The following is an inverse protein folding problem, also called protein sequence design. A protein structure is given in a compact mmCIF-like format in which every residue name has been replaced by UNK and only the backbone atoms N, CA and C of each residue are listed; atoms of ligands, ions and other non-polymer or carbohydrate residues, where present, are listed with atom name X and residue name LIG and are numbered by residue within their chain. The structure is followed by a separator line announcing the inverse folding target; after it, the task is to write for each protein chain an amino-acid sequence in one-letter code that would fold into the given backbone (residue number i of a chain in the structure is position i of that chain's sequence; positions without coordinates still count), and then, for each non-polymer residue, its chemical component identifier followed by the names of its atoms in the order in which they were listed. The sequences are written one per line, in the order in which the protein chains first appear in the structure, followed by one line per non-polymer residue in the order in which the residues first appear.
data_IF_698298363694
#
_entry.id   IF_698298363694
#
_cell.length_a   1.000
_cell.length_b   1.000
_cell.length_c   1.000
_cell.angle_alpha   90.00
_cell.angle_beta   90.00
_cell.angle_gamma   90.00
#
_symmetry.space_group_name_H-M   'P 1'
#
loop_
_entity.id
_entity.type
_entity.pdbx_description
1 polymer ?
#
# COMPACT_ATOMS: atom_id res chain seq x y z
N UNK A 1 -1.71 -7.96 -15.76
CA UNK A 1 -0.38 -7.34 -15.60
C UNK A 1 0.21 -7.80 -14.67
N UNK A 2 -0.20 -7.71 -13.14
CA UNK A 2 -0.01 -8.28 -11.87
C UNK A 2 1.25 -9.63 -11.82
N UNK A 3 0.11 -10.40 -12.39
CA UNK A 3 0.55 -12.17 -12.99
C UNK A 3 1.70 -12.55 -13.77
N UNK A 4 2.36 -10.90 -14.30
CA UNK A 4 3.40 -11.28 -15.45
C UNK A 4 4.39 -11.20 -13.90
N UNK A 5 4.39 -10.08 -13.14
CA UNK A 5 5.41 -9.89 -12.24
C UNK A 5 5.85 -10.40 -10.62
N UNK A 6 4.68 -11.06 -10.39
CA UNK A 6 4.51 -11.67 -8.93
C UNK A 6 4.27 -13.31 -9.23
N UNK A 7 5.13 -14.11 -8.52
CA UNK A 7 4.61 -15.59 -8.61
C UNK A 7 3.03 -15.96 -7.90
N UNK A 8 2.85 -15.20 -6.95
CA UNK A 8 1.13 -15.02 -6.57
C UNK A 8 0.41 -14.35 -6.09
N UNK A 9 -0.84 -14.15 -6.91
CA UNK A 9 -1.42 -13.07 -6.72
C UNK A 9 -2.53 -14.05 -5.50
N UNK A 10 -3.29 -12.62 -4.61
CA UNK A 10 -3.92 -13.15 -3.60
C UNK A 10 -5.27 -11.99 -3.88
N UNK A 11 -6.17 -12.11 -4.02
CA UNK A 11 -7.67 -11.74 -3.72
C UNK A 11 -8.15 -11.90 -2.59
N UNK A 12 -8.52 -11.19 -1.64
CA UNK A 12 -9.41 -10.93 -0.53
C UNK A 12 -10.22 -10.45 -0.64
N UNK A 13 -11.62 -11.15 -0.86
CA UNK A 13 -13.03 -10.70 -0.62
C UNK A 13 -13.43 -10.53 0.25
N UNK A 14 -13.86 -9.23 0.98
CA UNK A 14 -14.12 -8.56 1.97
C UNK A 14 -15.78 -8.21 2.22
N UNK A 15 -16.79 -9.34 1.96
CA UNK A 15 -17.75 -9.13 1.57
C UNK A 15 -18.13 -8.60 0.75
N UNK A 16 -18.13 -8.73 -0.25
CA UNK A 16 -18.55 -7.95 -1.66
C UNK A 16 -20.50 -8.43 -2.28
N UNK A 17 -21.20 -7.41 -2.77
CA UNK A 17 -22.14 -7.51 -3.03
C UNK A 17 -22.28 -8.52 -4.63
N UNK A 18 -21.39 -8.34 -5.20
CA UNK A 18 -20.54 -8.53 -6.53
C UNK A 18 -19.68 -9.81 -6.78
N UNK A 19 -19.90 -10.87 -5.52
CA UNK A 19 -19.04 -12.06 -5.19
C UNK A 19 -18.93 -12.88 -6.46
N UNK A 20 -20.05 -13.15 -7.19
CA UNK A 20 -20.21 -13.90 -8.14
C UNK A 20 -19.40 -13.83 -9.58
N UNK A 21 -19.42 -12.51 -9.58
CA UNK A 21 -18.86 -12.13 -10.37
C UNK A 21 -17.26 -12.28 -10.12
N UNK A 22 -16.95 -11.93 -9.18
CA UNK A 22 -15.20 -12.23 -9.27
C UNK A 22 -15.05 -13.86 -9.05
N UNK A 23 -15.27 -14.52 -8.82
CA UNK A 23 -15.77 -16.04 -8.58
C UNK A 23 -15.64 -16.09 -10.34
N UNK A 24 -16.30 -15.78 -11.20
CA UNK A 24 -16.12 -16.18 -12.68
C UNK A 24 -14.46 -15.85 -12.84
N UNK A 25 -14.37 -14.66 -12.73
CA UNK A 25 -12.46 -14.67 -12.95
C UNK A 25 -11.48 -15.03 -12.26
N UNK A 26 -11.80 -15.84 -11.49
CA UNK A 26 -10.78 -17.10 -11.10
C UNK A 26 -10.42 -17.90 -12.04
N UNK A 27 -11.59 -18.56 -13.00
CA UNK A 27 -11.11 -19.26 -14.00
C UNK A 27 -10.34 -18.55 -15.38
N UNK A 28 -10.11 -17.20 -15.00
CA UNK A 28 -9.88 -16.31 -16.38
C UNK A 28 -8.48 -15.88 -16.10
N UNK A 29 -8.62 -15.61 -14.76
CA UNK A 29 -7.32 -15.05 -14.54
C UNK A 29 -6.47 -15.97 -12.91
N UNK A 30 -4.90 -16.12 -13.06
CA UNK A 30 -4.79 -16.76 -12.41
C UNK A 30 -4.51 -16.31 -10.69
N UNK A 31 -5.31 -16.24 -9.82
CA UNK A 31 -5.20 -15.11 -8.44
C UNK A 31 -5.82 -16.55 -7.41
N UNK A 32 -5.41 -16.67 -6.06
CA UNK A 32 -6.08 -17.17 -4.76
C UNK A 32 -7.15 -16.15 -4.76
N UNK A 33 -8.34 -16.74 -4.30
CA UNK A 33 -9.71 -16.22 -3.59
C UNK A 33 -9.65 -16.58 -2.58
N UNK A 34 -9.64 -15.57 -1.31
CA UNK A 34 -10.49 -15.91 0.22
C UNK A 34 -11.20 -14.72 -0.16
N UNK A 35 -12.71 -15.34 0.63
CA UNK A 35 -13.76 -15.09 0.63
C UNK A 35 -14.37 -14.66 2.19
N UNK A 36 -14.65 -12.95 2.70
CA UNK A 36 -15.13 -13.25 3.96
C UNK A 36 -16.68 -13.55 3.68
N UNK A 37 -16.61 -13.52 5.24
CA UNK A 37 -18.29 -14.07 5.71
C UNK A 37 -18.96 -12.94 6.01
N UNK A 38 -18.22 -12.18 6.65
CA UNK A 38 -18.61 -10.30 6.83
C UNK A 38 -17.73 -9.10 5.85
N UNK A 39 -18.04 -8.06 6.06
CA UNK A 39 -16.83 -7.37 6.32
C UNK A 39 -16.14 -6.89 7.43
N UNK A 40 -14.69 -7.71 7.47
CA UNK A 40 -13.83 -7.74 8.73
C UNK A 40 -13.16 -6.27 8.56
N UNK A 41 -12.89 -5.48 8.15
CA UNK A 41 -12.44 -4.73 8.05
C UNK A 41 -10.99 -4.87 6.92
N UNK A 42 -10.57 -3.62 6.35
CA UNK A 42 -9.56 -3.95 5.69
C UNK A 42 -7.98 -3.96 6.37
N UNK A 43 -7.77 -4.15 7.82
CA UNK A 43 -6.80 -4.25 8.06
C UNK A 43 -6.59 -5.67 8.41
N UNK A 44 -7.66 -6.73 8.80
CA UNK A 44 -7.91 -7.76 9.29
C UNK A 44 -7.91 -8.99 7.45
N UNK A 45 -8.69 -7.85 6.48
CA UNK A 45 -8.26 -8.41 5.23
C UNK A 45 -6.79 -8.58 4.45
N UNK A 46 -6.40 -7.51 4.84
CA UNK A 46 -4.84 -7.73 4.31
C UNK A 46 -3.81 -8.72 5.22
N UNK A 47 -3.95 -8.84 6.68
CA UNK A 47 -3.81 -9.29 7.49
C UNK A 47 -3.99 -11.31 7.08
N UNK A 48 -5.48 -11.30 6.65
CA UNK A 48 -5.37 -12.65 6.21
C UNK A 48 -4.95 -13.38 4.77
N UNK A 49 -4.87 -12.28 3.76
CA UNK A 49 -3.98 -12.59 2.88
C UNK A 49 -2.91 -12.64 2.39
N UNK A 50 -2.21 -12.03 3.57
CA UNK A 50 -0.46 -11.91 4.24
C UNK A 50 0.02 -13.17 4.59
N UNK A 51 -1.03 -13.47 5.51
CA UNK A 51 -0.81 -14.79 6.02
C UNK A 51 -0.60 -15.97 5.33
N UNK A 52 -1.38 -16.10 4.12
CA UNK A 52 -1.00 -17.14 3.13
C UNK A 52 0.22 -17.16 2.25
N UNK A 53 0.92 -16.20 2.35
CA UNK A 53 2.23 -16.14 1.73
C UNK A 53 3.17 -16.00 2.56
N UNK A 54 3.40 -15.56 3.76
CA UNK A 54 4.28 -15.19 4.86
C UNK A 54 5.83 -16.03 4.79
N UNK A 55 4.92 -16.93 4.77
CA UNK A 55 6.03 -18.26 4.94
C UNK A 55 6.71 -19.00 3.84
N UNK A 56 6.38 -18.31 2.43
CA UNK A 56 6.79 -18.94 1.13
C UNK A 56 7.18 -17.82 0.35
N UNK A 57 6.92 -16.56 0.45
CA UNK A 57 7.59 -15.47 -0.47
C UNK A 57 8.22 -14.58 0.70
N UNK A 58 9.40 -14.05 -0.47
CA UNK A 58 10.24 -13.12 0.35
C UNK A 58 9.73 -11.58 0.41
N UNK A 59 9.01 -10.95 -0.24
CA UNK A 59 7.85 -10.47 0.03
C UNK A 59 6.31 -10.25 -0.34
N UNK A 60 5.82 -9.35 0.08
CA UNK A 60 4.44 -8.90 0.11
C UNK A 60 4.63 -7.79 -0.92
N UNK A 61 3.27 -7.60 -1.90
CA UNK A 61 2.97 -6.37 -2.24
C UNK A 61 1.47 -5.91 -1.83
N UNK A 62 0.97 -5.27 -1.45
CA UNK A 62 -0.77 -4.67 -1.39
C UNK A 62 -1.10 -3.70 -2.26
N UNK A 63 -2.51 -3.85 -2.82
CA UNK A 63 -2.79 -3.20 -3.76
C UNK A 63 -4.25 -2.87 -3.73
N UNK A 64 -4.90 -1.74 -3.57
CA UNK A 64 -6.31 -1.61 -3.76
C UNK A 64 -7.20 -2.34 -4.93
N UNK A 65 -8.16 -2.71 -4.69
CA UNK A 65 -8.98 -3.22 -6.18
C UNK A 65 -8.52 -2.38 -7.36
N UNK A 66 -8.86 -0.74 -7.53
CA UNK A 66 -8.71 -0.07 -8.43
C UNK A 66 -7.36 0.84 -8.66
N UNK A 67 -6.32 -0.22 -8.50
CA UNK A 67 -4.66 0.08 -8.41
C UNK A 67 -4.68 -0.22 -10.08
N UNK A 68 -3.54 0.93 -10.88
CA UNK A 68 -3.05 0.54 -11.66
C UNK A 68 -1.04 0.44 -12.31
N UNK A 69 -1.01 -0.49 -12.44
CA UNK A 69 0.91 -0.61 -12.53
C UNK A 69 1.72 -0.52 -13.62
N UNK A 70 2.72 -0.34 -14.23
CA UNK A 70 3.26 -0.35 -14.97
C UNK A 70 3.88 -1.84 -15.06
N UNK A 71 4.52 -2.16 -16.39
CA UNK A 71 4.86 -3.23 -16.82
C UNK A 71 6.18 -3.96 -16.18
N UNK A 72 6.97 -2.99 -14.96
CA UNK A 72 8.40 -2.92 -14.30
C UNK A 72 8.09 -2.64 -12.68
N UNK A 73 6.81 -2.45 -12.28
CA UNK A 73 6.17 -2.18 -10.95
C UNK A 73 6.94 -2.76 -9.94
N UNK A 74 6.74 -3.69 -9.86
CA UNK A 74 7.76 -4.70 -8.83
C UNK A 74 9.17 -4.94 -8.74
N UNK A 75 9.30 -4.89 -10.20
CA UNK A 75 11.16 -5.13 -10.33
C UNK A 75 11.47 -3.43 -10.20
N UNK A 76 10.79 -2.45 -10.54
CA UNK A 76 11.33 -1.38 -10.04
C UNK A 76 11.34 -0.99 -8.58
N UNK A 77 10.20 -1.54 -7.76
CA UNK A 77 10.37 -1.72 -6.50
C UNK A 77 11.59 -2.30 -5.54
N UNK A 78 11.57 -3.28 -6.21
CA UNK A 78 12.78 -4.46 -5.56
C UNK A 78 14.03 -3.31 -5.66
N UNK A 79 14.23 -3.09 -7.05
CA UNK A 79 15.70 -2.41 -7.58
C UNK A 79 15.64 -1.15 -6.47
N UNK A 80 14.73 -0.25 -5.96
CA UNK A 80 14.94 0.75 -5.10
C UNK A 80 14.91 0.13 -3.68
N UNK A 81 14.37 -0.77 -2.92
CA UNK A 81 14.45 -1.61 -1.97
C UNK A 81 16.17 -1.60 -1.88
N UNK A 82 16.27 -2.60 -2.77
CA UNK A 82 17.87 -3.55 -3.14
C UNK A 82 19.05 -2.14 -2.92
N UNK A 83 18.47 -0.57 -3.30
CA UNK A 83 19.71 0.50 -3.47
C UNK A 83 19.91 0.92 -1.56
N UNK A 84 18.36 1.16 -1.61
CA UNK A 84 18.28 1.51 -0.30
C UNK A 84 19.60 0.71 0.99
N UNK A 85 19.29 -0.51 0.86
CA UNK A 85 19.49 -1.64 1.85
C UNK A 85 21.24 -1.61 1.74
N UNK A 86 21.75 -1.50 0.26
CA UNK A 86 22.85 -1.27 -0.24
C UNK A 86 23.70 -0.49 0.84
N UNK A 87 22.73 0.74 0.35
CA UNK A 87 23.57 1.71 1.66
C UNK A 87 23.52 1.92 2.95
N UNK A 88 22.52 0.74 3.45
CA UNK A 88 22.84 0.44 5.05
C UNK A 88 21.44 1.05 5.94
N UNK A 89 20.30 1.09 4.78
CA UNK A 89 19.12 1.30 5.63
C UNK A 89 18.64 0.60 6.02
N UNK A 90 17.31 0.59 7.25
CA UNK A 90 17.52 -0.60 7.69
C UNK A 90 15.60 -0.38 7.19
N UNK A 91 14.97 -0.57 5.95
CA UNK A 91 13.66 -0.38 4.78
C UNK A 91 12.89 -1.36 5.70
N UNK A 92 11.29 -0.24 5.74
CA UNK A 92 10.41 -1.02 6.16
C UNK A 92 9.09 -1.37 5.05
N UNK A 93 9.58 -0.46 3.95
CA UNK A 93 8.50 -0.67 3.18
C UNK A 93 8.79 0.75 1.83
N UNK A 94 8.18 0.18 0.77
CA UNK A 94 8.66 1.00 -0.27
C UNK A 94 7.18 1.42 -0.95
N UNK A 95 6.97 2.60 -1.16
CA UNK A 95 5.67 3.44 -1.82
C UNK A 95 6.33 3.57 -3.10
N UNK A 96 5.04 3.17 -3.86
CA UNK A 96 4.94 4.43 -5.12
C UNK A 96 4.90 6.05 -4.86
N UNK A 97 5.11 7.02 -5.91
CA UNK A 97 4.50 8.03 -5.75
C UNK A 97 3.02 7.89 -5.91
N UNK A 98 2.32 8.83 -5.92
CA UNK A 98 1.30 9.16 -6.29
C UNK A 98 0.56 10.27 -6.86
N UNK A 99 -0.21 10.47 -7.51
CA UNK A 99 -1.14 11.77 -8.41
C UNK A 99 -2.51 11.52 -8.60
N UNK A 100 -2.94 12.39 -8.34
CA UNK A 100 -4.49 12.75 -8.50
C UNK A 100 -4.97 12.53 -10.00
N UNK A 101 -5.98 11.65 -10.31
CA UNK A 101 -6.38 11.14 -11.14
C UNK A 101 -6.70 12.20 -12.43
N UNK A 102 -7.36 13.23 -11.83
CA UNK A 102 -7.89 14.55 -12.30
C UNK A 102 -7.10 16.10 -12.77
N UNK A 103 -6.67 15.94 -11.81
CA UNK A 103 -5.94 17.29 -11.72
C UNK A 103 -4.13 17.16 -12.67
N UNK A 104 -3.37 15.94 -11.97
CA UNK A 104 -2.82 15.76 -12.59
C UNK A 104 -1.63 15.84 -11.54
N UNK A 105 -2.11 16.41 -10.47
CA UNK A 105 -1.69 17.03 -9.31
C UNK A 105 -0.20 15.64 -7.93
N UNK A 106 0.97 15.80 -8.38
CA UNK A 106 1.41 14.96 -7.84
C UNK A 106 1.57 15.23 -6.18
N UNK A 107 1.56 14.21 -5.66
CA UNK A 107 1.66 14.22 -4.14
C UNK A 107 2.81 14.17 -3.43
N UNK A 108 3.09 15.59 -2.89
CA UNK A 108 4.78 15.41 -2.28
C UNK A 108 4.60 14.06 -0.60
N UNK A 109 5.91 13.94 -0.80
CA UNK A 109 6.26 13.07 0.40
C UNK A 109 5.81 13.63 1.91
N UNK A 110 5.28 13.06 2.30
CA UNK A 110 5.00 13.56 4.20
C UNK A 110 5.72 13.22 4.81
N UNK A 111 6.70 14.13 5.46
CA UNK A 111 7.36 13.66 6.91
C UNK A 111 6.98 14.21 8.42
N UNK A 112 6.82 13.57 9.21
CA UNK A 112 6.37 14.08 10.82
C UNK A 112 7.88 14.38 11.43
N UNK A 113 8.21 15.59 11.67
CA UNK A 113 9.22 16.20 12.61
C UNK A 113 8.63 16.54 14.10
N UNK A 114 8.16 15.94 14.83
CA UNK A 114 7.67 16.01 15.87
C UNK A 114 6.05 16.54 15.61
N UNK A 115 5.88 17.52 15.73
CA UNK A 115 4.58 18.07 15.73
C UNK A 115 4.47 18.89 14.70
N UNK A 116 5.13 18.75 13.55
CA UNK A 116 5.49 19.99 12.42
C UNK A 116 5.44 18.77 10.96
N UNK A 117 4.58 19.40 10.47
CA UNK A 117 4.62 18.16 9.49
C UNK A 117 5.28 18.69 7.64
N UNK A 118 6.45 18.54 7.15
CA UNK A 118 7.25 18.32 6.15
C UNK A 118 6.15 17.97 5.02
N UNK A 119 6.25 18.85 3.63
CA UNK A 119 6.64 17.97 2.87
C UNK A 119 7.33 18.52 1.80
N UNK A 120 8.28 17.58 1.32
CA UNK A 120 9.19 17.23 0.31
C UNK A 120 8.51 16.74 -0.96
N UNK A 121 9.40 17.57 -1.58
CA UNK A 121 8.94 17.39 -3.32
C UNK A 121 9.48 16.23 -3.62
N UNK A 122 9.23 15.83 -4.60
CA UNK A 122 9.74 14.58 -5.54
C UNK A 122 11.14 14.79 -6.30
N UNK A 123 11.94 14.29 -6.05
CA UNK A 123 13.08 14.42 -6.98
C UNK A 123 13.36 12.77 -7.39
N UNK A 124 14.55 12.66 -8.34
CA UNK A 124 15.17 11.36 -8.97
C UNK A 124 16.06 10.56 -7.45
N UNK A 125 15.60 10.98 -6.66
CA UNK A 125 16.31 10.13 -5.35
C UNK A 125 15.12 9.36 -4.52
N UNK A 126 15.59 8.20 -3.76
CA UNK A 126 14.27 7.56 -2.83
C UNK A 126 14.21 8.49 -1.61
N UNK A 127 13.21 9.08 -1.33
CA UNK A 127 12.65 9.93 -0.28
C UNK A 127 12.26 9.15 0.91
N UNK A 128 12.74 9.13 2.08
CA UNK A 128 12.35 8.88 3.47
C UNK A 128 10.93 9.51 3.88
N UNK A 129 9.97 8.63 4.20
CA UNK A 129 8.87 9.29 4.37
C UNK A 129 8.21 8.89 6.02
N UNK A 130 7.50 9.56 7.04
CA UNK A 130 6.87 8.83 7.67
C UNK A 130 6.36 7.74 7.99
N UNK A 131 5.29 8.01 6.79
CA UNK A 131 4.58 6.73 5.81
C UNK A 131 4.39 6.41 4.73
N UNK A 132 3.78 5.94 4.16
CA UNK A 132 3.43 4.83 3.09
C UNK A 132 2.09 4.43 2.99
N UNK A 133 1.59 5.01 1.67
CA UNK A 133 -0.06 4.15 1.27
C UNK A 133 0.27 2.74 1.22
N UNK A 134 -0.75 2.00 1.92
CA UNK A 134 -0.44 0.58 2.02
C UNK A 134 -0.44 0.46 0.00
N UNK A 135 -1.54 0.74 -0.80
CA UNK A 135 -1.60 0.52 -2.12
C UNK A 135 0.01 0.61 -2.64
N UNK A 136 0.49 -0.20 -3.61
CA UNK A 136 1.98 -0.61 -3.89
C UNK A 136 2.59 -0.47 -3.52
N UNK A 137 2.59 -0.85 -1.85
CA UNK A 137 4.12 -0.91 -0.91
C UNK A 137 4.51 -2.20 -0.85
N UNK A 138 5.58 -2.28 -1.07
CA UNK A 138 6.53 -3.44 -1.12
C UNK A 138 6.91 -3.42 0.07
N UNK A 139 6.76 -4.67 0.85
CA UNK A 139 7.54 -5.25 2.29
C UNK A 139 8.21 -6.31 2.22
N UNK A 140 8.82 -6.39 2.81
CA UNK A 140 10.03 -7.47 2.97
C UNK A 140 9.19 -8.62 4.03
N UNK A 141 8.80 -9.95 3.89
CA UNK A 141 8.38 -11.03 4.92
C UNK A 141 9.07 -10.64 6.30
N UNK A 142 10.09 -11.03 6.11
CA UNK A 142 10.83 -10.84 7.45
C UNK A 142 10.75 -9.27 8.16
N UNK A 143 10.45 -8.29 7.95
CA UNK A 143 9.67 -6.88 8.29
C UNK A 143 8.75 -7.51 9.01
N UNK A 144 7.63 -8.02 7.97
CA UNK A 144 6.22 -8.38 8.69
C UNK A 144 6.70 -9.39 9.80
N UNK A 145 7.21 -10.20 9.71
CA UNK A 145 7.13 -10.75 11.40
C UNK A 145 7.87 -10.11 12.26
N UNK A 146 9.26 -9.56 11.87
CA UNK A 146 9.52 -8.42 13.43
C UNK A 146 8.38 -7.80 13.75
N UNK A 147 7.97 -6.82 12.59
CA UNK A 147 7.17 -5.68 13.64
C UNK A 147 6.03 -6.08 13.27
N UNK A 148 5.51 -7.42 13.07
CA UNK A 148 3.92 -7.51 13.08
C UNK A 148 3.28 -7.35 12.27
N UNK A 149 2.21 -7.84 12.12
CA UNK A 149 1.07 -7.62 10.97
C UNK A 149 0.21 -6.55 11.10
N UNK A 150 -0.48 -5.67 10.38
CA UNK A 150 -1.98 -4.83 10.65
C UNK A 150 -2.50 -4.92 12.13
N UNK A 151 -2.89 -3.52 12.51
CA UNK A 151 -3.44 -3.78 13.78
C UNK A 151 -5.14 -3.58 13.42
N UNK A 152 -5.74 -4.74 13.58
CA UNK A 152 -7.20 -5.18 13.08
C UNK A 152 -8.45 -4.22 13.66
N UNK A 153 -7.92 -3.48 14.73
CA UNK A 153 -8.57 -2.74 15.51
C UNK A 153 -9.07 -1.22 14.86
N UNK A 154 -7.83 -0.77 13.83
CA UNK A 154 -7.99 0.12 12.79
C UNK A 154 -9.16 -0.30 11.96
N UNK A 155 -9.24 -0.85 11.71
CA UNK A 155 -10.63 -1.31 10.81
C UNK A 155 -10.42 -1.12 9.22
N UNK A 156 -10.26 0.31 9.11
CA UNK A 156 -10.32 0.87 7.78
C UNK A 156 -8.99 1.95 7.62
N UNK A 157 -9.30 2.35 8.60
CA UNK A 157 -8.31 4.13 8.84
C UNK A 157 -7.34 3.87 9.21
N UNK A 158 -5.88 4.89 9.12
CA UNK A 158 -4.90 5.05 9.58
C UNK A 158 -3.92 3.22 9.34
N UNK A 159 -4.52 2.08 8.96
CA UNK A 159 -3.75 0.60 9.02
C UNK A 159 -2.39 1.45 8.90
N UNK A 160 -2.17 1.89 7.46
CA UNK A 160 -0.68 2.08 7.49
C UNK A 160 0.35 3.13 7.70
N UNK A 161 -0.59 4.07 8.44
CA UNK A 161 0.02 4.98 9.10
C UNK A 161 0.59 4.52 10.57
N UNK A 162 0.00 3.74 10.85
CA UNK A 162 -0.19 2.73 12.24
C UNK A 162 1.37 1.88 12.00
N UNK A 163 1.18 1.45 11.37
CA UNK A 163 2.17 -0.18 10.89
C UNK A 163 3.42 0.66 10.55
N UNK A 164 3.85 1.86 9.61
CA UNK A 164 4.84 2.78 9.47
C UNK A 164 5.51 3.14 11.06
N UNK A 165 4.42 3.71 11.29
CA UNK A 165 5.02 4.07 12.94
C UNK A 165 5.48 2.68 13.65
N UNK A 166 5.02 2.37 13.70
CA UNK A 166 5.72 0.79 14.77
C UNK A 166 6.85 0.41 14.15
N UNK A 167 6.60 0.27 12.82
CA UNK A 167 8.10 -0.38 12.17
C UNK A 167 9.25 0.83 12.21
N UNK A 168 8.61 2.03 12.29
CA UNK A 168 9.67 3.29 12.93
C UNK A 168 10.22 3.08 14.55
N UNK A 169 9.58 2.81 15.44
CA UNK A 169 9.80 2.39 16.98
C UNK A 169 10.85 1.27 16.92
N UNK A 170 11.17 0.39 16.16
CA UNK A 170 11.95 -0.29 15.54
C UNK A 170 13.49 -0.34 14.61
N UNK A 171 12.96 0.92 14.02
CA UNK A 171 14.56 1.92 13.56
C UNK A 171 14.67 1.39 11.92
N UNK A 172 13.05 1.07 11.68
CA UNK A 172 12.78 0.88 10.28
C UNK A 172 12.70 2.18 9.67
N UNK A 173 12.89 2.19 8.41
CA UNK A 173 12.19 3.48 7.84
C UNK A 173 11.60 3.04 6.08
N UNK A 174 10.37 4.34 6.10
CA UNK A 174 9.87 3.79 4.42
C UNK A 174 10.27 4.83 3.91
N UNK A 175 10.10 4.13 2.43
CA UNK A 175 10.50 5.27 1.43
C UNK A 175 9.62 5.50 0.37
N UNK A 176 9.70 6.57 -0.24
CA UNK A 176 8.87 6.77 -1.74
C UNK A 176 9.76 6.66 -3.01
N UNK A 177 9.59 5.45 -3.78
CA UNK A 177 10.26 5.21 -4.87
C UNK A 177 9.81 6.27 -6.25
N UNK A 178 10.61 7.23 -6.23
CA UNK A 178 10.15 8.26 -7.52
C UNK A 178 10.06 7.90 -8.64
N UNK A 179 10.50 6.70 -9.15
CA UNK A 179 10.58 6.05 -10.70
C UNK A 179 9.34 5.47 -10.88
N UNK A 180 8.65 5.05 -9.62
CA UNK A 180 6.96 4.69 -9.72
C UNK A 180 6.07 5.21 -9.64
N UNK A 181 5.11 5.49 -10.23
CA UNK A 181 3.92 6.54 -10.15
C UNK A 181 2.70 6.09 -10.29
N UNK A 182 1.27 5.83 -9.51
CA UNK A 182 0.45 5.27 -9.35
C UNK A 182 -0.78 6.57 -8.94
N UNK A 183 -1.99 6.27 -9.97
CA UNK A 183 -2.89 7.14 -10.05
C UNK A 183 -3.80 6.69 -8.16
N UNK A 184 -3.70 7.63 -7.53
CA UNK A 184 -4.66 7.52 -6.30
C UNK A 184 -5.96 8.94 -6.34
N UNK A 185 -6.86 8.22 -6.17
CA UNK A 185 -8.09 9.36 -6.03
C UNK A 185 -8.56 9.19 -4.47
N UNK A 186 -8.17 10.03 -3.90
CA UNK A 186 -8.76 10.35 -2.63
C UNK A 186 -10.21 10.73 -2.24
N UNK A 187 -10.73 9.95 -1.81
CA UNK A 187 -12.42 10.27 -1.80
C UNK A 187 -13.45 10.27 -2.49
N UNK A 188 -14.67 9.84 -3.17
CA UNK A 188 -15.08 10.21 -4.07
C UNK A 188 -15.73 11.36 -4.09
N UNK A 189 -15.74 12.58 -3.12
CA UNK A 189 -16.24 14.02 -3.48
C UNK A 189 -15.16 14.62 -2.14
N UNK A 190 -14.65 15.74 -2.97
CA UNK A 190 -14.23 16.68 -2.28
C UNK A 190 -15.15 18.26 -1.37
N UNK A 191 -15.44 18.31 -0.30
CA UNK A 191 -16.24 19.43 -0.02
C UNK A 191 -15.05 20.25 0.95
N UNK A 192 -15.34 21.54 0.09
CA UNK A 192 -14.83 22.31 0.93
C UNK A 192 -15.22 23.30 1.65
N UNK A 193 -15.23 22.74 3.09
CA UNK A 193 -16.07 23.96 4.56
C UNK A 193 -14.74 24.85 4.91
N UNK A 194 -15.64 25.79 5.37
CA UNK A 194 -14.79 27.10 6.01
C UNK A 194 -13.26 26.98 5.35
N UNK A 195 -12.95 27.07 4.18
CA UNK A 195 -11.50 26.81 3.30
C UNK A 195 -10.99 25.64 3.56
N UNK A 196 -11.16 24.61 4.49
CA UNK A 196 -10.68 23.77 4.00
C UNK A 196 -10.80 22.65 3.70
N UNK A 197 -10.36 21.68 2.70
CA UNK A 197 -10.84 20.58 1.79
C UNK A 197 -11.19 19.26 2.52
N UNK A 198 -12.18 18.93 2.56
CA UNK A 198 -12.83 17.89 3.39
C UNK A 198 -12.99 16.41 2.12
N UNK A 199 -12.42 15.26 2.12
CA UNK A 199 -12.46 14.07 1.59
C UNK A 199 -13.80 13.80 2.63
N UNK A 200 -14.98 13.41 1.54
CA UNK A 200 -16.14 12.07 1.79
C UNK A 200 -15.91 11.31 1.41
N UNK A 201 -16.08 10.34 1.60
CA UNK A 201 -16.07 8.78 1.45
C UNK A 201 -17.40 8.16 1.14
N UNK A 202 -18.04 7.60 0.27
CA UNK A 202 -19.35 7.42 -0.28
C UNK A 202 -19.16 5.96 0.68
N UNK A 203 -20.81 5.75 1.37
CA UNK A 203 -20.83 4.91 2.69
C UNK A 203 -21.00 3.61 1.66
N UNK A 204 -19.52 2.52 1.88
CA UNK A 204 -19.72 1.48 1.52
C UNK A 204 -20.94 0.48 1.96
#
# INVERSE_FOLDING_TARGET
ELNKQVDNVIVVDNFSANIKEIEELVDHVHFNLIKENKNVGLATAQNNGIRTVIDKSSHVIIFDQDSKITECFVENQLKCENYLISNGVKVSAVGPTFYDRHSGYQYPVTKYKGVFIEHTEINDEPLEATFVIASGSLIRTSVLKDVGLMLDDFFIDFVDVEWCLRASSKGYKCYINPFEKMQHSIGDMRVTILGRMISLHSDF
#
